data_IF_695434736764
#
_entry.id   IF_695434736764
#
_cell.length_a   1.000
_cell.length_b   1.000
_cell.length_c   1.000
_cell.angle_alpha   90.00
_cell.angle_beta   90.00
_cell.angle_gamma   90.00
#
_symmetry.space_group_name_H-M   'P 1'
#
loop_
_entity.id
_entity.type
_entity.pdbx_description
1 polymer ?
#
# COMPACT_ATOMS: atom_id res chain seq x y z
N UNK A 1 -33.42 -38.16 18.77
CA UNK A 1 -32.52 -39.03 18.13
C UNK A 1 -31.36 -38.45 17.08
N UNK A 2 -30.57 -38.33 17.53
CA UNK A 2 -29.28 -38.02 16.31
C UNK A 2 -29.48 -38.10 15.25
N UNK A 3 -29.39 -37.58 14.36
CA UNK A 3 -29.74 -37.02 12.89
C UNK A 3 -28.76 -38.20 12.11
N UNK A 4 -27.37 -38.34 13.11
CA UNK A 4 -26.28 -38.23 12.05
C UNK A 4 -25.44 -39.62 13.31
N UNK A 5 -24.59 -40.93 12.30
CA UNK A 5 -24.10 -41.57 13.08
C UNK A 5 -22.84 -40.85 13.65
N UNK A 6 -22.34 -41.42 14.78
CA UNK A 6 -20.93 -40.21 15.31
C UNK A 6 -20.12 -40.85 14.42
N UNK A 7 -18.29 -40.21 14.18
CA UNK A 7 -17.77 -40.80 14.06
C UNK A 7 -16.84 -41.97 14.47
N UNK A 8 -16.21 -42.73 14.14
CA UNK A 8 -15.53 -43.82 14.42
C UNK A 8 -14.14 -43.66 15.10
N UNK A 9 -13.47 -43.64 16.00
CA UNK A 9 -12.34 -42.79 16.39
C UNK A 9 -11.12 -43.93 16.52
N UNK A 10 -11.59 -45.51 16.41
CA UNK A 10 -10.74 -46.18 16.66
C UNK A 10 -9.62 -46.43 16.02
N UNK A 11 -9.67 -46.43 14.84
CA UNK A 11 -8.58 -45.82 13.98
C UNK A 11 -7.50 -44.54 13.93
N UNK A 12 -7.73 -43.96 15.16
CA UNK A 12 -7.01 -42.52 14.98
C UNK A 12 -5.17 -43.15 15.58
N UNK A 13 -4.71 -42.84 14.62
CA UNK A 13 -3.21 -42.82 15.20
C UNK A 13 -2.52 -41.51 15.58
N UNK A 14 -2.04 -41.71 16.70
CA UNK A 14 -1.39 -39.98 17.20
C UNK A 14 0.20 -40.59 17.28
N UNK A 15 1.10 -39.41 17.39
CA UNK A 15 2.70 -39.68 16.76
C UNK A 15 3.69 -39.04 18.12
N UNK A 16 4.71 -39.16 18.44
CA UNK A 16 5.60 -38.56 19.68
C UNK A 16 5.58 -37.02 19.06
N UNK A 17 6.18 -36.30 20.17
CA UNK A 17 6.67 -35.15 19.62
C UNK A 17 7.60 -34.90 18.83
N UNK A 18 8.79 -35.47 19.14
CA UNK A 18 10.24 -35.70 18.59
C UNK A 18 9.96 -36.87 17.24
N UNK A 19 8.66 -37.19 16.95
CA UNK A 19 8.64 -37.66 15.26
C UNK A 19 8.07 -36.64 14.43
N UNK A 20 7.98 -35.56 14.83
CA UNK A 20 7.65 -33.91 14.09
C UNK A 20 8.54 -32.97 14.42
N UNK A 21 9.12 -32.52 12.78
CA UNK A 21 9.85 -31.25 12.42
C UNK A 21 9.02 -30.17 13.08
N UNK A 22 9.43 -29.30 14.04
CA UNK A 22 9.16 -28.11 14.94
C UNK A 22 9.82 -27.07 13.99
N UNK A 23 9.48 -25.82 13.67
CA UNK A 23 9.62 -24.76 12.98
C UNK A 23 9.68 -23.35 13.79
N UNK A 24 9.90 -23.85 15.29
CA UNK A 24 9.90 -22.92 16.07
C UNK A 24 10.23 -22.93 17.52
N UNK A 25 10.98 -22.57 18.02
CA UNK A 25 11.53 -22.97 19.78
C UNK A 25 11.63 -21.82 20.04
N UNK A 26 12.23 -21.59 21.34
CA UNK A 26 12.33 -20.82 22.42
C UNK A 26 13.16 -19.67 22.43
N UNK A 27 14.08 -19.84 21.23
CA UNK A 27 15.76 -18.75 21.19
C UNK A 27 14.99 -17.94 19.91
N UNK A 28 13.17 -18.06 19.08
CA UNK A 28 12.57 -17.03 18.50
C UNK A 28 11.34 -16.36 18.84
N UNK A 29 11.01 -16.54 20.21
CA UNK A 29 10.32 -15.67 20.62
C UNK A 29 10.90 -14.24 20.95
N UNK A 30 9.48 -13.63 20.69
CA UNK A 30 9.47 -11.94 20.65
C UNK A 30 9.61 -11.57 22.53
N UNK A 31 10.50 -10.31 22.47
CA UNK A 31 10.28 -10.04 24.15
C UNK A 31 8.97 -8.75 24.28
N UNK A 32 8.62 -8.46 25.24
CA UNK A 32 7.60 -7.52 25.88
C UNK A 32 8.34 -6.20 25.70
N UNK A 33 7.56 -5.22 24.99
CA UNK A 33 7.22 -4.10 24.81
C UNK A 33 7.37 -3.46 26.30
N UNK A 34 8.01 -2.00 26.45
CA UNK A 34 7.99 -1.26 27.72
C UNK A 34 7.44 -0.03 27.22
N UNK A 35 7.08 1.20 28.02
CA UNK A 35 6.60 2.33 27.76
C UNK A 35 7.88 3.25 26.88
N UNK A 36 9.06 2.75 27.52
CA UNK A 36 10.62 4.20 27.00
C UNK A 36 10.94 2.98 25.70
N UNK A 37 10.40 2.19 25.11
CA UNK A 37 11.14 1.30 24.08
C UNK A 37 10.83 2.34 22.50
N UNK A 38 11.72 2.56 22.15
CA UNK A 38 11.86 3.43 20.56
C UNK A 38 11.33 2.64 19.44
N UNK A 39 10.80 2.80 18.90
CA UNK A 39 10.40 2.35 16.75
C UNK A 39 11.55 0.88 17.25
N UNK A 40 13.19 1.65 17.16
CA UNK A 40 14.25 0.69 16.72
C UNK A 40 14.00 -0.81 18.23
N UNK A 41 14.21 -0.48 19.43
CA UNK A 41 13.44 -1.49 20.44
C UNK A 41 12.62 -2.54 19.90
N UNK A 42 11.53 -1.87 19.57
CA UNK A 42 10.26 -2.16 19.32
C UNK A 42 10.85 -3.22 18.49
N UNK A 43 11.25 -3.39 16.89
CA UNK A 43 11.71 -4.00 16.21
C UNK A 43 12.92 -4.88 16.14
N UNK A 44 13.67 -4.28 17.05
CA UNK A 44 14.32 -5.60 17.78
C UNK A 44 13.71 -6.75 18.56
N UNK A 45 12.78 -6.66 19.00
CA UNK A 45 11.80 -7.44 19.98
C UNK A 45 11.03 -8.60 19.49
N UNK A 46 11.00 -7.65 17.79
CA UNK A 46 10.01 -8.84 17.03
C UNK A 46 10.57 -10.51 16.89
N UNK A 47 9.49 -11.24 16.71
CA UNK A 47 10.08 -12.82 16.56
C UNK A 47 10.77 -12.75 15.35
N UNK A 48 12.14 -13.45 14.76
CA UNK A 48 13.19 -13.89 13.66
C UNK A 48 12.08 -14.86 13.07
N UNK A 49 11.35 -14.34 12.76
CA UNK A 49 9.88 -15.90 12.09
C UNK A 49 8.60 -15.18 11.70
N UNK A 50 8.28 -16.01 10.26
CA UNK A 50 7.38 -15.65 9.69
C UNK A 50 6.91 -14.28 9.03
N UNK A 51 6.26 -13.04 9.43
CA UNK A 51 5.79 -12.20 8.81
C UNK A 51 6.72 -10.66 9.68
N UNK A 52 6.98 -11.16 10.74
CA UNK A 52 7.69 -10.06 10.95
C UNK A 52 9.63 -10.33 10.75
N UNK A 53 9.72 -11.37 10.18
CA UNK A 53 11.34 -11.63 9.51
C UNK A 53 10.90 -10.76 8.61
N UNK A 54 9.46 -11.34 7.78
CA UNK A 54 9.57 -10.70 6.42
C UNK A 54 9.64 -8.99 6.39
N UNK A 55 9.00 -8.76 6.65
CA UNK A 55 9.14 -7.23 7.76
C UNK A 55 10.44 -6.50 7.81
N UNK A 56 10.91 -7.18 8.63
CA UNK A 56 12.32 -6.61 8.71
C UNK A 56 13.47 -6.72 7.36
N UNK A 57 13.39 -7.90 6.99
CA UNK A 57 13.81 -7.93 5.67
C UNK A 57 13.83 -7.30 4.51
N UNK A 58 12.40 -6.64 4.41
CA UNK A 58 12.16 -6.09 3.22
C UNK A 58 12.49 -4.54 3.66
N UNK A 59 12.23 -4.22 5.16
CA UNK A 59 12.79 -2.75 5.56
C UNK A 59 14.44 -2.56 5.82
N UNK A 60 15.22 -3.76 6.00
CA UNK A 60 16.97 -3.78 5.83
C UNK A 60 17.00 -3.78 3.84
N UNK A 61 16.74 -4.45 3.34
CA UNK A 61 16.26 -4.21 1.87
C UNK A 61 16.12 -3.17 1.56
N UNK A 62 15.01 -1.80 1.40
CA UNK A 62 15.00 -1.15 1.26
C UNK A 62 16.00 0.16 1.84
N UNK A 63 16.41 0.15 2.96
CA UNK A 63 17.35 0.81 3.62
C UNK A 63 18.75 0.56 2.96
N UNK A 64 19.09 -0.74 2.42
CA UNK A 64 20.61 -1.03 1.94
C UNK A 64 20.14 -0.09 0.37
N UNK A 65 19.23 -0.29 -0.57
CA UNK A 65 19.07 -0.05 -1.71
C UNK A 65 19.81 1.50 -1.98
N UNK A 66 19.02 2.38 -0.37
CA UNK A 66 19.19 4.04 -0.20
C UNK A 66 20.29 4.01 0.03
N UNK A 67 20.68 3.44 0.62
CA UNK A 67 22.21 3.35 1.02
C UNK A 67 23.49 3.49 -0.12
N UNK A 68 23.49 2.30 -0.89
CA UNK A 68 24.12 1.94 -1.86
C UNK A 68 23.57 2.75 -3.24
N UNK A 69 22.97 3.57 -3.15
CA UNK A 69 22.14 4.66 -3.92
C UNK A 69 21.68 3.89 -5.28
N UNK A 70 20.96 2.88 -4.87
CA UNK A 70 20.34 1.90 -5.70
C UNK A 70 18.73 2.87 -6.34
N UNK A 71 18.09 2.31 -7.12
CA UNK A 71 16.60 2.64 -7.48
C UNK A 71 15.79 1.61 -6.84
N UNK A 72 14.64 2.60 -6.05
CA UNK A 72 13.90 1.66 -5.40
C UNK A 72 12.32 2.08 -6.25
N UNK A 73 12.05 0.86 -6.51
CA UNK A 73 10.41 1.15 -7.35
C UNK A 73 9.81 0.35 -6.45
N UNK A 74 8.50 0.97 -5.88
CA UNK A 74 7.39 0.69 -6.05
C UNK A 74 5.83 0.36 -6.71
N UNK A 75 5.71 -0.76 -6.91
CA UNK A 75 4.39 -0.99 -7.79
C UNK A 75 3.28 -1.52 -6.53
N UNK A 76 2.34 -0.49 -6.88
CA UNK A 76 0.80 -0.83 -6.38
C UNK A 76 -0.25 0.11 -6.67
N UNK A 77 -1.31 -0.90 -6.27
CA UNK A 77 -2.57 -0.18 -7.14
C UNK A 77 -3.21 0.77 -5.94
N UNK A 78 -4.35 1.44 -6.23
CA UNK A 78 -4.96 2.23 -5.03
C UNK A 78 -5.68 2.58 -3.92
N UNK A 79 -5.35 1.31 -2.87
CA UNK A 79 -5.83 0.78 -1.71
C UNK A 79 -4.83 2.11 -0.77
N UNK A 80 -3.78 2.14 -0.85
CA UNK A 80 -2.57 3.21 -0.32
C UNK A 80 -3.30 4.47 -0.18
N UNK A 81 -4.00 5.13 -1.17
CA UNK A 81 -4.42 6.45 -1.33
C UNK A 81 -5.91 6.46 -0.42
N UNK A 82 -6.35 5.50 -0.96
CA UNK A 82 -7.66 4.84 -0.16
C UNK A 82 -7.81 5.15 0.87
N UNK A 83 -6.75 4.28 1.66
CA UNK A 83 -7.03 4.06 3.27
C UNK A 83 -5.86 5.30 4.25
N UNK A 84 -5.46 6.28 3.34
CA UNK A 84 -5.03 7.56 3.59
C UNK A 84 -3.99 7.60 4.45
N UNK A 85 -2.71 6.95 3.41
CA UNK A 85 -1.58 6.63 3.08
C UNK A 85 -1.02 7.64 2.42
N UNK A 86 -1.30 8.81 1.35
CA UNK A 86 -0.97 10.06 0.49
C UNK A 86 0.61 10.28 1.24
N UNK A 87 -0.25 11.17 2.27
CA UNK A 87 1.44 11.65 3.17
C UNK A 87 2.21 11.05 3.63
N UNK A 88 2.23 9.50 3.99
CA UNK A 88 3.14 8.84 4.05
C UNK A 88 4.15 8.82 2.86
N UNK A 89 3.45 8.19 1.85
CA UNK A 89 3.54 7.69 0.39
C UNK A 89 4.60 9.28 -0.11
N UNK A 90 4.20 10.54 -0.05
CA UNK A 90 4.81 11.30 0.10
C UNK A 90 6.36 11.93 0.94
N UNK A 91 6.27 11.21 1.85
CA UNK A 91 7.34 11.56 3.09
C UNK A 91 8.15 10.50 2.44
N UNK A 92 8.14 8.87 2.35
CA UNK A 92 8.97 8.46 1.65
C UNK A 92 9.51 8.44 -0.19
N UNK A 93 9.09 9.73 -0.63
CA UNK A 93 9.31 10.24 -2.05
C UNK A 93 10.83 11.17 -1.67
N UNK A 94 9.64 11.69 -1.14
CA UNK A 94 10.89 13.18 -0.64
C UNK A 94 12.54 12.79 -0.02
N UNK A 95 11.65 11.67 0.92
CA UNK A 95 12.80 11.15 1.80
C UNK A 95 14.14 10.17 0.53
N UNK A 96 13.65 10.11 -0.56
CA UNK A 96 14.41 9.26 -1.43
C UNK A 96 14.27 7.46 -1.20
N UNK A 97 13.25 7.04 -0.30
CA UNK A 97 12.89 5.86 -0.34
C UNK A 97 12.00 5.01 -1.21
N UNK A 98 11.36 5.85 -2.42
CA UNK A 98 10.61 5.53 -3.38
C UNK A 98 11.19 6.46 -4.37
N UNK A 99 12.10 6.22 -5.15
CA UNK A 99 12.57 6.65 -6.60
C UNK A 99 11.66 6.48 -7.82
N UNK A 100 10.92 5.20 -7.83
CA UNK A 100 9.93 5.43 -9.25
C UNK A 100 9.00 4.80 -8.53
N UNK A 101 7.75 5.17 -8.99
CA UNK A 101 6.28 4.34 -8.99
C UNK A 101 5.56 4.55 -10.25
N UNK A 102 5.32 2.67 -10.02
CA UNK A 102 4.69 2.39 -10.86
C UNK A 102 2.95 2.14 -10.49
N UNK A 103 2.07 2.37 -11.20
CA UNK A 103 0.66 2.68 -10.21
C UNK A 103 -0.44 2.07 -11.68
N UNK A 104 -1.93 1.33 -11.25
CA UNK A 104 -2.56 1.65 -11.99
C UNK A 104 -3.29 2.56 -12.01
N UNK A 105 -4.45 2.68 -12.70
CA UNK A 105 -5.29 3.57 -13.56
C UNK A 105 -6.34 4.33 -12.26
N UNK A 106 -6.96 3.06 -11.48
CA UNK A 106 -7.43 3.91 -9.99
C UNK A 106 -6.45 4.65 -8.87
N UNK A 107 -5.41 3.83 -8.89
CA UNK A 107 -4.65 4.99 -8.34
C UNK A 107 -4.87 6.37 -9.05
N UNK A 108 -4.38 6.78 -9.95
CA UNK A 108 -4.14 7.93 -10.37
C UNK A 108 -5.88 8.53 -10.48
N UNK A 109 -6.66 7.79 -10.40
CA UNK A 109 -8.01 8.48 -9.98
C UNK A 109 -8.10 8.92 -8.65
N UNK A 110 -7.73 8.24 -7.78
CA UNK A 110 -7.81 8.23 -6.74
C UNK A 110 -7.29 9.35 -6.05
N UNK A 111 -5.80 9.86 -6.57
CA UNK A 111 -5.10 10.79 -6.36
C UNK A 111 -5.65 12.07 -6.68
N UNK A 112 -5.82 11.96 -8.13
CA UNK A 112 -6.49 13.35 -8.44
C UNK A 112 -7.61 13.67 -8.15
N UNK A 113 -8.56 13.00 -7.29
CA UNK A 113 -9.91 13.04 -6.43
C UNK A 113 -9.56 13.82 -5.17
N UNK A 114 -8.13 13.11 -4.70
CA UNK A 114 -7.85 13.78 -3.76
C UNK A 114 -7.25 15.46 -3.62
N UNK A 115 -6.45 15.64 -4.76
CA UNK A 115 -5.33 16.66 -5.00
C UNK A 115 -6.93 17.94 -5.58
N UNK A 116 -7.81 17.59 -5.86
CA UNK A 116 -9.20 18.47 -5.95
C UNK A 116 -10.44 18.62 -5.26
N UNK A 117 -10.65 17.36 -4.34
CA UNK A 117 -11.34 17.38 -3.92
C UNK A 117 -11.38 17.06 -2.36
N UNK A 118 -10.06 16.63 -2.15
CA UNK A 118 -9.87 16.21 -0.56
C UNK A 118 -10.58 14.97 -0.03
N UNK A 119 -11.18 14.40 -0.74
CA UNK A 119 -12.01 12.87 -0.89
C UNK A 119 -11.78 11.97 -2.02
N UNK A 120 -11.80 10.71 -1.61
CA UNK A 120 -12.01 9.95 -2.87
C UNK A 120 -12.87 8.71 -2.17
N UNK A 121 -13.02 7.78 -2.99
CA UNK A 121 -13.76 6.52 -2.39
C UNK A 121 -15.17 6.42 -2.48
N UNK A 122 -16.02 5.41 -2.88
CA UNK A 122 -17.66 5.53 -2.92
C UNK A 122 -17.57 4.09 -2.09
N UNK A 123 -18.76 3.94 -1.79
CA UNK A 123 -19.44 2.89 -1.34
C UNK A 123 -19.67 1.90 -2.65
N UNK A 124 -19.00 1.07 -3.70
CA UNK A 124 -18.74 0.37 -4.76
C UNK A 124 -20.26 -1.05 -4.76
N UNK A 125 -20.21 -1.29 -3.45
CA UNK A 125 -21.51 -2.12 -3.06
C UNK A 125 -22.93 -1.67 -4.05
N UNK A 126 -23.56 -0.34 -3.06
CA UNK A 126 -23.98 0.56 -3.11
C UNK A 126 -24.53 1.17 -4.50
N UNK A 127 -23.59 1.42 -5.50
CA UNK A 127 -23.42 2.27 -6.73
C UNK A 127 -23.34 0.89 -7.68
N UNK A 128 -23.17 -0.37 -7.27
CA UNK A 128 -23.11 -1.27 -8.36
C UNK A 128 -24.78 -1.90 -8.48
N UNK A 129 -25.20 -2.04 -7.37
CA UNK A 129 -26.84 -1.91 -7.66
C UNK A 129 -27.79 -1.06 -8.52
N UNK A 130 -27.32 0.07 -8.19
CA UNK A 130 -28.04 1.31 -9.20
C UNK A 130 -27.25 1.83 -10.32
N UNK A 131 -26.35 1.20 -10.65
CA UNK A 131 -25.61 1.76 -11.69
C UNK A 131 -24.63 3.46 -11.56
N UNK A 132 -24.56 3.86 -10.65
CA UNK A 132 -24.17 5.02 -10.28
C UNK A 132 -22.71 4.63 -10.23
N UNK A 133 -22.16 3.75 -9.51
CA UNK A 133 -20.57 3.73 -9.35
C UNK A 133 -19.72 3.94 -10.31
N UNK A 134 -18.75 5.35 -10.25
CA UNK A 134 -17.74 5.50 -10.97
C UNK A 134 -18.63 6.81 -12.37
N UNK A 135 -19.72 7.04 -11.52
CA UNK A 135 -20.43 7.79 -12.49
C UNK A 135 -20.52 9.66 -12.26
N UNK A 136 -19.34 9.74 -11.26
CA UNK A 136 -19.07 10.76 -11.04
C UNK A 136 -19.00 12.09 -12.31
N UNK A 137 -19.46 13.36 -12.19
CA UNK A 137 -19.58 13.84 -13.71
C UNK A 137 -18.08 14.48 -13.68
N UNK A 138 -17.39 14.82 -12.47
CA UNK A 138 -16.09 15.90 -12.53
C UNK A 138 -14.80 14.84 -12.56
N UNK A 139 -14.67 13.51 -12.38
CA UNK A 139 -13.59 12.90 -12.10
C UNK A 139 -13.28 12.46 -13.65
N UNK A 140 -14.02 11.95 -14.34
CA UNK A 140 -13.55 11.79 -15.83
C UNK A 140 -13.49 12.71 -16.72
N UNK A 141 -13.89 14.21 -16.51
CA UNK A 141 -14.02 15.07 -16.97
C UNK A 141 -12.41 15.66 -16.55
N UNK A 142 -11.75 15.90 -15.44
CA UNK A 142 -10.46 16.23 -14.87
C UNK A 142 -9.64 15.17 -15.34
N UNK A 143 -9.84 13.87 -15.20
CA UNK A 143 -8.70 12.71 -15.89
C UNK A 143 -8.39 12.85 -17.52
N UNK A 144 -9.70 12.97 -18.46
CA UNK A 144 -9.64 13.46 -19.66
C UNK A 144 -9.05 14.65 -19.85
N UNK A 145 -8.98 16.08 -19.56
CA UNK A 145 -8.01 17.20 -19.76
C UNK A 145 -6.81 16.56 -19.39
N UNK A 146 -6.73 15.75 -17.98
CA UNK A 146 -5.05 15.45 -17.97
C UNK A 146 -4.55 14.60 -19.53
N UNK A 147 -5.32 13.38 -19.38
CA UNK A 147 -5.06 12.85 -20.30
C UNK A 147 -4.52 13.54 -21.27
N UNK A 148 -5.48 14.77 -22.15
CA UNK A 148 -4.95 15.05 -23.21
C UNK A 148 -4.35 16.30 -23.16
N UNK A 149 -3.90 17.14 -22.17
CA UNK A 149 -2.64 17.53 -21.52
C UNK A 149 -1.38 16.52 -21.95
N UNK A 150 -1.27 15.20 -21.45
CA UNK A 150 -0.43 14.38 -21.00
C UNK A 150 0.24 14.11 -22.49
N UNK A 151 -0.63 13.61 -23.20
CA UNK A 151 -0.30 13.01 -24.56
C UNK A 151 -0.13 14.11 -25.62
N UNK A 152 -0.48 15.87 -25.83
CA UNK A 152 -0.22 16.94 -26.48
C UNK A 152 1.47 17.59 -25.71
N UNK A 153 1.89 16.78 -24.90
CA UNK A 153 2.79 17.33 -24.31
C UNK A 153 3.85 16.08 -24.49
N UNK A 154 3.71 14.94 -24.83
CA UNK A 154 4.64 13.65 -24.98
C UNK A 154 5.00 13.38 -24.00
N UNK A 155 4.28 14.00 -22.55
CA UNK A 155 4.58 12.98 -21.62
C UNK A 155 4.00 11.41 -20.96
N UNK A 156 4.52 10.94 -20.45
CA UNK A 156 3.49 9.28 -19.64
C UNK A 156 2.37 9.99 -18.98
N UNK A 157 1.30 9.40 -18.62
CA UNK A 157 0.52 9.45 -18.18
C UNK A 157 0.39 9.61 -16.68
N UNK A 158 1.09 9.24 -15.67
CA UNK A 158 1.20 9.90 -14.65
C UNK A 158 2.22 11.36 -14.30
N UNK A 159 3.04 11.07 -14.96
CA UNK A 159 3.75 12.46 -15.29
C UNK A 159 2.93 13.44 -15.58
N UNK A 160 1.99 13.38 -16.36
CA UNK A 160 0.61 14.20 -16.96
C UNK A 160 -0.04 14.30 -16.17
N UNK A 161 -0.67 13.51 -15.57
CA UNK A 161 -1.75 13.80 -14.45
C UNK A 161 -0.78 14.65 -13.30
N UNK A 162 0.46 14.97 -12.79
CA UNK A 162 1.00 14.82 -11.50
C UNK A 162 1.25 16.64 -11.85
N UNK A 163 1.71 16.54 -13.59
CA UNK A 163 2.09 17.88 -14.05
C UNK A 163 0.62 18.80 -14.44
N UNK A 164 -0.55 17.83 -14.44
CA UNK A 164 -2.12 18.68 -14.38
C UNK A 164 -2.22 19.14 -13.17
N UNK A 165 -2.28 18.65 -12.12
CA UNK A 165 -2.52 19.15 -10.62
C UNK A 165 -2.23 19.79 -10.39
N UNK A 166 -0.53 20.25 -10.51
CA UNK A 166 0.17 21.26 -10.65
C UNK A 166 0.15 22.69 -10.98
N UNK A 167 -0.19 22.37 -11.92
CA UNK A 167 -1.06 24.00 -13.07
C UNK A 167 -2.25 24.05 -13.01
N UNK A 168 -2.95 22.95 -12.48
CA UNK A 168 -4.63 23.67 -12.17
C UNK A 168 -4.49 24.43 -10.56
N UNK A 169 -3.43 23.84 -9.85
CA UNK A 169 -3.65 24.17 -8.71
C UNK A 169 -4.40 24.02 -7.52
N UNK A 170 -4.39 22.64 -7.85
CA UNK A 170 -5.65 21.55 -6.96
C UNK A 170 -5.23 22.33 -6.05
N UNK A 171 -6.58 22.56 -5.12
CA UNK A 171 -6.54 22.88 -3.82
C UNK A 171 -6.12 22.02 -2.77
N UNK A 172 -5.62 20.74 -2.69
CA UNK A 172 -5.33 19.95 -1.86
C UNK A 172 -3.96 19.00 -2.79
N UNK A 173 -3.04 19.67 -3.85
CA UNK A 173 -2.32 19.32 -4.52
C UNK A 173 -0.87 18.58 -3.34
N UNK A 174 -0.77 19.32 -2.55
CA UNK A 174 0.00 18.85 -1.33
C UNK A 174 0.01 17.16 -0.90
N UNK A 175 -0.95 16.95 -1.20
CA UNK A 175 -1.47 15.25 -0.32
C UNK A 175 -1.68 14.48 -1.76
N UNK A 176 -1.53 14.97 -2.88
CA UNK A 176 -1.00 14.10 -4.02
C UNK A 176 0.51 13.71 -4.30
N UNK A 177 0.33 12.24 -4.29
CA UNK A 177 1.38 11.64 -4.63
C UNK A 177 1.71 11.79 -5.77
N UNK A 178 1.16 12.07 -7.41
CA UNK A 178 1.01 12.10 -8.47
C UNK A 178 1.90 14.10 -8.92
N UNK A 179 1.39 14.53 -8.02
CA UNK A 179 1.77 16.01 -7.99
C UNK A 179 3.52 16.20 -7.32
N UNK A 180 3.50 15.65 -6.36
CA UNK A 180 4.78 15.35 -5.33
C UNK A 180 6.11 14.88 -6.51
N UNK A 181 5.26 13.81 -7.35
CA UNK A 181 6.51 12.94 -8.10
C UNK A 181 6.68 13.83 -8.96
N UNK A 182 6.04 14.75 -9.86
CA UNK A 182 5.98 15.57 -10.92
C UNK A 182 7.13 16.91 -10.26
N UNK A 183 6.77 17.39 -9.13
CA UNK A 183 7.59 18.47 -8.24
C UNK A 183 9.27 18.24 -7.75
N UNK A 184 9.26 16.78 -7.57
CA UNK A 184 10.10 16.51 -6.92
C UNK A 184 11.66 16.74 -7.20
#
# INVERSE_FOLDING_TARGET
MRKFKKIDLTGVKTRKFEERETKADISRLASPCVPKDSVSDFTKKLPDYLKAKDLLYVARQIAEAKRSGKAIIWMMGAHPIKVGLSDILIDLIDNGLITHLAVNGAFAIHDLEMAFQGRTSEEVADGLINGSFGMVEETPKLMFKAVNAANSGGLGLGEGIGKFIYEQKAKFAKHSVLNTCYTA
#
